data_IF_632699997715
#
_entry.id   IF_632699997715
#
_cell.length_a   1.000
_cell.length_b   1.000
_cell.length_c   1.000
_cell.angle_alpha   90.00
_cell.angle_beta   90.00
_cell.angle_gamma   90.00
#
_symmetry.space_group_name_H-M   'P 1'
#
loop_
_entity.id
_entity.type
_entity.pdbx_description
1 polymer ?
#
# COMPACT_ATOMS: atom_id res chain seq x y z
N UNK A 1 16.27 -2.07 -17.42
CA UNK A 1 15.39 -1.80 -18.74
C UNK A 1 13.75 -2.49 -18.38
N UNK A 2 12.85 -2.32 -17.55
CA UNK A 2 11.71 -2.93 -17.63
C UNK A 2 10.87 -2.41 -18.52
N UNK A 3 10.44 -3.59 -19.39
CA UNK A 3 9.30 -3.52 -20.15
C UNK A 3 8.30 -2.92 -19.73
N UNK A 4 7.10 -1.79 -20.18
CA UNK A 4 6.19 -2.05 -19.93
C UNK A 4 4.88 -3.34 -20.11
N UNK A 5 5.88 -4.52 -20.63
CA UNK A 5 4.94 -5.40 -21.00
C UNK A 5 4.59 -6.61 -19.66
N UNK A 6 5.40 -6.93 -18.90
CA UNK A 6 5.40 -7.89 -17.67
C UNK A 6 3.96 -7.68 -16.96
N UNK A 7 3.12 -8.43 -17.16
CA UNK A 7 1.82 -8.48 -16.28
C UNK A 7 1.54 -9.87 -15.47
N UNK A 8 0.66 -9.82 -14.73
CA UNK A 8 0.24 -10.80 -13.58
C UNK A 8 -1.09 -10.63 -13.67
N UNK A 9 -1.95 -11.46 -12.41
CA UNK A 9 -3.50 -11.73 -13.23
C UNK A 9 -4.03 -12.50 -11.78
N UNK A 10 -2.82 -12.65 -10.58
CA UNK A 10 -3.54 -12.82 -9.12
C UNK A 10 -4.18 -11.84 -8.67
N UNK A 11 -5.62 -12.57 -8.18
CA UNK A 11 -6.28 -11.34 -7.38
C UNK A 11 -6.15 -11.23 -5.88
N UNK A 12 -5.12 -10.38 -5.22
CA UNK A 12 -4.88 -10.46 -4.16
C UNK A 12 -4.92 -9.42 -3.58
N UNK A 13 -4.56 -9.14 -2.18
CA UNK A 13 -4.38 -7.69 -1.18
C UNK A 13 -5.55 -7.48 -0.57
N UNK A 14 -5.61 -6.86 0.39
CA UNK A 14 -6.32 -5.93 1.50
C UNK A 14 -7.45 -5.10 0.41
N UNK A 15 -9.04 -5.75 0.58
CA UNK A 15 -9.81 -4.75 -0.87
C UNK A 15 -10.29 -3.52 -0.52
N UNK A 16 -9.48 -2.65 0.53
CA UNK A 16 -9.49 -0.97 0.56
C UNK A 16 -8.35 -0.79 -0.24
N UNK A 17 -7.40 -1.47 -0.46
CA UNK A 17 -5.81 -1.19 -1.28
C UNK A 17 -6.08 -1.59 -2.62
N UNK A 18 -7.22 -2.14 -2.73
CA UNK A 18 -6.88 -3.14 -4.35
C UNK A 18 -6.81 -1.36 -5.24
N UNK A 19 -6.27 -2.03 -6.36
CA UNK A 19 -6.40 -1.25 -7.44
C UNK A 19 -7.47 -1.29 -8.45
N UNK A 20 -8.61 -0.28 -9.09
CA UNK A 20 -9.54 -0.81 -10.04
C UNK A 20 -8.91 -2.21 -10.65
N UNK A 21 -7.52 -1.97 -11.38
CA UNK A 21 -7.78 -2.90 -12.60
C UNK A 21 -7.49 -4.37 -12.10
N UNK A 22 -7.10 -4.51 -10.61
CA UNK A 22 -7.24 -5.66 -10.04
C UNK A 22 -8.51 -6.44 -10.02
N UNK A 23 -9.42 -5.73 -9.48
CA UNK A 23 -10.77 -5.64 -9.06
C UNK A 23 -11.32 -6.46 -10.46
N UNK A 24 -10.92 -5.50 -11.84
CA UNK A 24 -11.76 -5.70 -12.85
C UNK A 24 -10.97 -6.51 -13.58
N UNK A 25 -10.30 -7.70 -13.10
CA UNK A 25 -8.99 -8.80 -14.13
C UNK A 25 -8.76 -8.49 -14.93
N UNK A 26 -7.88 -7.13 -15.38
CA UNK A 26 -7.46 -6.59 -16.55
C UNK A 26 -6.17 -6.92 -16.66
N UNK A 27 -5.65 -8.19 -15.46
CA UNK A 27 -3.87 -7.90 -15.34
C UNK A 27 -3.32 -6.31 -15.26
N UNK A 28 -2.48 -6.94 -13.96
CA UNK A 28 -1.66 -5.48 -13.21
C UNK A 28 -0.03 -5.65 -13.50
N UNK A 29 0.42 -4.52 -13.13
CA UNK A 29 1.85 -4.74 -13.15
C UNK A 29 2.03 -3.71 -11.75
N UNK A 30 3.28 -3.00 -11.47
CA UNK A 30 3.68 -1.73 -10.52
C UNK A 30 3.08 -1.10 -10.22
N UNK A 31 2.09 -0.27 -11.88
CA UNK A 31 1.08 0.99 -11.32
C UNK A 31 0.41 0.79 -9.50
N UNK A 32 0.29 -0.80 -9.70
CA UNK A 32 -1.25 -0.84 -8.39
C UNK A 32 -0.53 -0.69 -7.04
N UNK A 33 0.90 -0.94 -6.66
CA UNK A 33 1.71 0.12 -5.99
C UNK A 33 1.25 1.49 -5.75
N UNK A 34 1.74 2.33 -7.00
CA UNK A 34 1.23 3.49 -6.67
C UNK A 34 -0.05 3.98 -6.08
N UNK A 35 -1.19 3.33 -6.56
CA UNK A 35 -2.42 3.36 -6.29
C UNK A 35 -2.86 2.65 -4.28
N UNK A 36 -2.14 1.84 -4.18
CA UNK A 36 -2.02 1.52 -2.73
C UNK A 36 -0.97 2.72 -2.26
N UNK A 37 -0.47 3.32 -2.71
CA UNK A 37 0.34 4.44 -1.66
C UNK A 37 -0.63 5.50 -1.56
N UNK A 38 -1.37 5.76 -2.92
CA UNK A 38 -2.44 6.74 -2.65
C UNK A 38 -3.11 6.39 -1.63
N UNK A 39 -3.96 5.31 -1.74
CA UNK A 39 -4.72 5.05 -0.59
C UNK A 39 -4.34 5.08 0.99
N UNK A 40 -2.84 4.63 1.36
CA UNK A 40 -1.93 4.99 2.52
C UNK A 40 -1.59 6.30 2.81
N UNK A 41 -1.75 7.22 1.65
CA UNK A 41 -1.02 8.56 2.09
C UNK A 41 -2.37 9.21 2.49
N UNK A 42 -3.68 8.83 1.30
CA UNK A 42 -4.85 9.48 2.16
C UNK A 42 -5.15 9.08 3.66
N UNK A 43 -5.18 7.86 3.84
CA UNK A 43 -5.00 7.01 4.77
C UNK A 43 -4.83 8.03 6.18
N UNK A 44 -3.40 7.79 6.05
CA UNK A 44 -2.12 8.49 6.81
C UNK A 44 -3.09 10.46 7.25
N UNK A 45 -3.52 10.70 6.51
CA UNK A 45 -4.11 12.16 6.91
C UNK A 45 -5.61 12.59 7.14
N UNK A 46 -6.14 12.14 7.23
CA UNK A 46 -7.39 11.34 7.19
C UNK A 46 -8.11 10.86 8.39
N UNK A 47 -7.20 9.28 8.80
CA UNK A 47 -7.85 8.67 9.56
C UNK A 47 -7.85 7.64 9.75
N UNK A 48 -8.94 7.66 7.88
CA UNK A 48 -9.79 6.36 7.68
C UNK A 48 -9.15 6.29 5.92
N UNK A 49 -9.46 4.89 5.73
CA UNK A 49 -9.38 4.72 3.86
C UNK A 49 -10.15 5.71 2.83
N UNK A 50 -10.27 5.92 1.84
CA UNK A 50 -10.71 6.75 0.95
C UNK A 50 -12.10 5.53 0.40
N UNK A 51 -11.83 5.00 0.65
CA UNK A 51 -13.09 3.75 0.12
C UNK A 51 -13.41 2.60 1.16
N UNK A 52 -14.22 2.12 2.21
CA UNK A 52 -14.84 1.92 2.64
C UNK A 52 -15.77 1.21 2.67
N UNK A 53 -16.60 0.09 3.36
CA UNK A 53 -17.62 -0.41 3.63
C UNK A 53 -17.86 -1.39 4.56
N UNK A 54 -19.17 -2.18 5.11
CA UNK A 54 -19.29 -3.39 5.61
C UNK A 54 -18.98 -4.00 4.54
N UNK A 55 -19.18 -4.37 3.47
CA UNK A 55 -18.65 -5.35 2.95
C UNK A 55 -17.91 -5.42 1.91
N UNK A 56 -17.28 -6.48 1.28
CA UNK A 56 -15.94 -5.75 0.54
C UNK A 56 -16.34 -5.62 -1.07
N UNK A 57 -17.34 -5.97 -1.39
CA UNK A 57 -18.31 -5.93 -2.25
C UNK A 57 -18.51 -4.19 -2.59
N UNK A 58 -19.22 -3.73 -1.42
CA UNK A 58 -19.39 -2.32 -1.52
C UNK A 58 -18.13 -1.57 -1.83
N UNK A 59 -16.80 -1.94 -0.92
CA UNK A 59 -15.48 -1.28 -1.34
C UNK A 59 -15.21 -1.23 -2.70
N UNK A 60 -15.36 -2.41 -3.66
CA UNK A 60 -15.01 -2.54 -4.60
C UNK A 60 -15.69 -1.37 -5.92
N UNK A 61 -17.53 -1.30 -5.47
CA UNK A 61 -17.67 -0.46 -6.09
C UNK A 61 -17.94 1.00 -5.63
N UNK A 62 -16.93 1.31 -4.75
CA UNK A 62 -16.77 2.35 -4.52
C UNK A 62 -15.28 2.67 -5.34
N UNK A 63 -14.44 1.80 -5.59
CA UNK A 63 -13.51 2.22 -5.97
C UNK A 63 -13.28 1.83 -7.41
N UNK A 64 -13.98 1.07 -8.13
CA UNK A 64 -14.91 1.19 -9.34
C UNK A 64 -15.43 2.86 -9.99
N UNK A 65 -16.09 3.47 -8.96
CA UNK A 65 -16.69 4.70 -9.19
C UNK A 65 -15.50 5.93 -9.17
N UNK A 66 -14.45 5.65 -7.85
CA UNK A 66 -13.37 6.25 -8.15
C UNK A 66 -13.66 7.90 -7.38
N UNK A 67 -15.33 7.68 -6.75
CA UNK A 67 -15.58 9.06 -5.58
C UNK A 67 -14.97 9.29 -4.53
N UNK A 68 -13.56 10.06 -4.48
CA UNK A 68 -13.48 9.67 -3.39
C UNK A 68 -14.36 11.18 -2.39
N UNK A 69 -14.19 11.18 -1.06
CA UNK A 69 -14.63 12.17 -0.33
C UNK A 69 -13.63 12.71 0.40
N UNK A 70 -13.72 14.20 0.30
CA UNK A 70 -12.79 14.79 0.88
C UNK A 70 -12.92 16.16 1.89
N UNK A 71 -12.28 15.71 3.25
CA UNK A 71 -12.34 16.67 4.30
C UNK A 71 -11.79 17.76 4.28
N UNK A 72 -12.74 18.59 4.74
CA UNK A 72 -12.08 20.40 4.37
C UNK A 72 -10.48 20.36 4.87
N UNK A 73 -10.41 20.44 6.26
CA UNK A 73 -9.03 20.47 6.45
C UNK A 73 -8.07 19.57 5.98
N UNK A 74 -8.13 18.81 5.58
CA UNK A 74 -6.69 17.92 4.74
C UNK A 74 -6.05 18.89 3.56
N UNK A 75 -4.55 19.05 3.67
CA UNK A 75 -3.75 20.05 2.87
C UNK A 75 -4.35 19.68 1.59
N UNK A 76 -4.15 21.04 0.71
CA UNK A 76 -4.27 21.22 -0.31
C UNK A 76 -3.47 20.24 -1.26
N UNK A 77 -2.01 20.51 -1.21
CA UNK A 77 -1.00 19.63 -1.71
C UNK A 77 -0.99 18.05 -1.48
N UNK A 78 -1.18 18.00 -0.10
CA UNK A 78 -1.33 16.16 -0.36
C UNK A 78 -2.54 15.50 -1.12
N UNK A 79 -3.59 16.66 -1.10
CA UNK A 79 -4.98 16.51 -1.87
C UNK A 79 -4.65 16.36 -3.22
N UNK A 80 -3.72 17.14 -3.79
CA UNK A 80 -3.72 17.06 -5.43
C UNK A 80 -2.33 15.82 -5.39
N UNK A 81 -1.49 15.42 -4.79
CA UNK A 81 -0.89 14.10 -4.84
C UNK A 81 -1.64 13.41 -4.58
N UNK A 82 -2.86 12.58 -3.89
CA UNK A 82 -3.51 11.81 -3.44
C UNK A 82 -4.12 11.27 -5.13
N UNK A 83 -5.15 12.34 -5.54
CA UNK A 83 -5.60 12.51 -6.88
C UNK A 83 -4.67 12.23 -8.01
N UNK A 84 -3.40 12.44 -7.77
CA UNK A 84 -2.81 11.64 -9.06
C UNK A 84 -1.98 10.19 -9.10
N UNK A 85 -2.39 10.06 -7.70
CA UNK A 85 -2.30 8.72 -7.38
C UNK A 85 -3.49 7.41 -7.35
N UNK A 86 -4.80 7.96 -7.27
CA UNK A 86 -6.00 7.48 -6.84
C UNK A 86 -6.62 7.87 -8.33
N UNK A 87 -5.99 7.72 -9.58
CA UNK A 87 -6.69 8.03 -10.97
C UNK A 87 -6.96 6.30 -11.23
N UNK A 88 -8.22 6.01 -11.91
CA UNK A 88 -8.36 5.03 -12.41
C UNK A 88 -8.01 4.31 -13.90
N UNK A 89 -7.52 5.38 -14.49
CA UNK A 89 -6.74 5.19 -15.80
C UNK A 89 -5.59 5.16 -15.44
N UNK A 90 -5.03 3.72 -15.31
CA UNK A 90 -3.11 3.67 -15.05
C UNK A 90 -2.14 4.12 -15.51
N UNK A 91 -2.64 4.50 -16.98
CA UNK A 91 -1.31 4.97 -18.06
C UNK A 91 -1.12 6.33 -17.21
N UNK A 92 -2.35 6.99 -17.00
CA UNK A 92 -2.38 8.67 -16.63
C UNK A 92 -2.33 8.70 -14.74
N UNK A 93 -1.43 7.52 -13.94
CA UNK A 93 -1.22 7.49 -12.36
C UNK A 93 0.21 8.20 -12.38
N UNK A 94 0.21 8.70 -11.49
CA UNK A 94 1.53 9.32 -10.80
C UNK A 94 2.67 7.53 -10.77
N UNK A 95 3.65 8.18 -10.84
CA UNK A 95 4.95 6.67 -10.67
C UNK A 95 4.57 5.87 -12.22
N UNK A 96 3.65 5.67 -12.85
CA UNK A 96 3.50 5.01 -14.12
C UNK A 96 3.65 5.51 -15.02
N UNK A 97 4.18 6.89 -15.04
CA UNK A 97 4.44 7.39 -16.48
C UNK A 97 6.04 7.52 -16.62
N UNK A 98 6.27 8.27 -18.22
CA UNK A 98 7.98 8.50 -18.63
C UNK A 98 8.71 7.99 -17.54
N UNK A 99 8.48 9.58 -16.17
CA UNK A 99 9.55 9.95 -15.83
C UNK A 99 9.49 8.31 -14.39
N UNK A 100 8.50 7.64 -13.97
CA UNK A 100 7.96 6.22 -13.19
C UNK A 100 7.84 7.33 -11.40
N UNK A 101 8.82 6.89 -10.53
CA UNK A 101 8.55 7.29 -9.06
C UNK A 101 9.04 8.58 -9.30
N UNK A 102 9.82 9.10 -9.86
CA UNK A 102 10.44 10.60 -10.41
C UNK A 102 9.28 11.94 -9.72
N UNK A 103 8.32 11.12 -10.89
CA UNK A 103 7.35 12.33 -10.92
C UNK A 103 7.19 12.29 -9.56
N UNK A 104 7.06 11.02 -8.46
CA UNK A 104 6.36 11.31 -7.12
C UNK A 104 7.31 12.12 -6.68
N UNK A 105 8.93 11.79 -6.32
CA UNK A 105 9.28 12.73 -5.87
C UNK A 105 9.60 13.55 -5.95
N UNK A 106 9.33 14.69 -7.16
CA UNK A 106 9.42 15.75 -8.01
C UNK A 106 8.05 16.50 -7.11
N UNK A 107 6.87 16.02 -6.54
CA UNK A 107 5.73 16.22 -6.45
C UNK A 107 5.80 17.53 -5.09
N UNK A 108 5.00 18.76 -5.36
CA UNK A 108 4.73 19.58 -4.28
C UNK A 108 5.30 19.50 -3.12
N UNK A 109 4.11 18.35 -2.95
CA UNK A 109 4.45 17.66 -1.16
C UNK A 109 5.60 17.01 -0.62
N UNK A 110 6.37 16.86 -1.53
CA UNK A 110 7.58 16.16 -0.85
C UNK A 110 8.74 17.29 -1.12
N UNK A 111 8.41 18.84 -1.79
CA UNK A 111 9.13 19.68 -1.65
C UNK A 111 10.38 20.27 -1.04
N UNK A 112 10.62 19.70 0.48
CA UNK A 112 11.38 19.59 1.72
C UNK A 112 11.86 18.34 2.49
N UNK A 113 11.91 17.07 1.10
CA UNK A 113 11.94 16.13 1.48
C UNK A 113 13.40 15.92 0.61
N UNK A 114 14.63 15.59 1.18
CA UNK A 114 15.90 15.17 0.46
C UNK A 114 15.64 13.84 0.24
N UNK A 115 15.62 13.11 -0.82
CA UNK A 115 15.49 11.78 -1.02
C UNK A 115 16.92 11.11 -0.82
N UNK A 116 17.77 12.30 -0.63
CA UNK A 116 19.67 10.88 -0.68
C UNK A 116 19.55 11.34 1.20
N UNK A 117 18.79 12.25 2.08
CA UNK A 117 19.01 11.77 3.32
C UNK A 117 18.20 11.28 3.90
N UNK A 118 17.13 10.76 2.98
CA UNK A 118 15.82 9.73 3.64
C UNK A 118 16.57 8.14 3.42
N UNK A 119 17.68 8.34 2.43
CA UNK A 119 18.22 6.73 1.85
C UNK A 119 19.25 6.80 2.73
N UNK A 120 20.17 7.83 3.10
CA UNK A 120 21.10 7.54 4.14
C UNK A 120 20.55 7.64 6.27
N UNK A 121 19.31 7.60 5.65
CA UNK A 121 18.70 7.58 7.36
C UNK A 121 19.03 9.53 8.00
N UNK A 122 19.37 10.09 7.43
CA UNK A 122 19.89 11.08 8.53
C UNK A 122 18.50 11.81 8.56
N UNK A 123 17.56 12.08 8.71
CA UNK A 123 16.05 12.78 8.83
C UNK A 123 15.69 12.36 9.90
N UNK A 124 15.29 13.24 11.20
CA UNK A 124 14.78 13.35 12.33
C UNK A 124 13.36 12.61 11.69
N UNK A 125 13.12 11.04 12.59
CA UNK A 125 11.58 10.91 12.45
C UNK A 125 10.56 11.77 13.23
N UNK A 126 9.45 11.71 13.24
CA UNK A 126 8.73 12.77 13.61
C UNK A 126 8.26 11.87 15.15
N UNK A 127 8.29 10.39 14.91
CA UNK A 127 7.58 9.25 15.99
C UNK A 127 8.65 8.78 16.44
N UNK A 128 9.40 9.02 17.50
CA UNK A 128 10.39 7.79 18.19
C UNK A 128 9.79 7.02 19.07
N UNK A 129 9.26 5.22 18.82
CA UNK A 129 8.85 4.51 19.86
C UNK A 129 9.48 3.96 20.71
N UNK A 130 8.73 4.12 21.74
CA UNK A 130 9.18 4.04 23.21
C UNK A 130 9.75 2.13 22.89
N UNK A 131 11.00 1.94 23.81
CA UNK A 131 11.26 0.72 23.94
C UNK A 131 12.37 0.47 25.17
N UNK A 132 12.04 0.08 25.81
CA UNK A 132 12.26 0.24 27.31
C UNK A 132 14.04 -0.64 27.46
N UNK A 133 13.93 -1.69 27.15
CA UNK A 133 15.02 -2.92 26.73
C UNK A 133 14.64 -4.18 25.60
N UNK A 134 15.93 -4.73 25.52
CA UNK A 134 16.03 -5.48 24.31
C UNK A 134 14.56 -6.91 24.44
N UNK A 135 13.78 -7.20 23.21
CA UNK A 135 12.84 -7.62 23.87
C UNK A 135 11.66 -7.40 24.00
N UNK A 136 11.34 -6.05 24.55
CA UNK A 136 9.97 -5.19 24.52
C UNK A 136 8.93 -4.99 23.40
N UNK A 137 7.78 -5.46 24.02
CA UNK A 137 6.70 -6.29 22.90
C UNK A 137 5.86 -5.15 23.18
N UNK A 138 5.82 -3.73 23.72
CA UNK A 138 4.51 -2.88 24.32
C UNK A 138 4.24 -1.94 23.26
N UNK A 139 4.66 -2.22 22.15
CA UNK A 139 4.24 -1.74 20.95
C UNK A 139 3.23 -2.32 20.11
N UNK A 140 3.10 -3.76 20.39
CA UNK A 140 2.94 -4.84 19.93
C UNK A 140 1.43 -4.83 20.40
N UNK A 141 0.33 -5.81 19.94
CA UNK A 141 -1.17 -6.39 20.54
C UNK A 141 -0.68 -7.63 21.24
N UNK A 142 -1.52 -7.60 22.07
CA UNK A 142 -1.29 -9.44 22.84
C UNK A 142 -2.26 -9.97 22.02
N UNK A 143 -1.73 -11.55 21.87
CA UNK A 143 -2.67 -12.14 21.16
C UNK A 143 -2.55 -13.50 21.84
N UNK A 144 -3.18 -14.44 22.10
CA UNK A 144 -3.33 -15.75 22.78
C UNK A 144 -2.49 -16.17 21.82
N UNK A 145 -0.90 -17.39 23.12
CA UNK A 145 -0.31 -17.95 22.66
C UNK A 145 -1.04 -19.58 22.32
N UNK A 146 -0.35 -19.79 21.03
CA UNK A 146 -1.10 -20.97 20.37
C UNK A 146 0.13 -22.26 20.53
N UNK A 147 -0.37 -23.12 21.22
CA UNK A 147 0.48 -24.50 21.45
C UNK A 147 0.97 -25.15 20.23
N UNK A 148 2.18 -24.53 19.61
CA UNK A 148 2.45 -24.95 18.20
C UNK A 148 3.04 -26.88 18.07
N UNK A 149 3.68 -26.92 19.42
CA UNK A 149 3.72 -28.45 19.99
C UNK A 149 2.70 -29.15 19.72
N UNK A 150 2.03 -29.20 19.59
CA UNK A 150 0.58 -29.90 19.39
C UNK A 150 0.21 -29.94 17.94
N UNK A 151 0.76 -29.17 17.51
CA UNK A 151 0.47 -29.39 15.29
C UNK A 151 0.87 -30.76 14.80
N UNK A 152 -0.06 -31.29 14.53
CA UNK A 152 0.65 -32.72 13.99
C UNK A 152 1.83 -32.61 13.21
N UNK A 153 2.89 -33.24 12.72
CA UNK A 153 3.98 -33.06 11.93
C UNK A 153 3.29 -33.46 10.29
N UNK A 154 3.75 -32.85 9.53
CA UNK A 154 2.91 -33.19 8.01
C UNK A 154 3.40 -34.13 7.44
N UNK A 155 3.00 -34.73 6.68
CA UNK A 155 2.91 -35.80 5.61
C UNK A 155 4.41 -35.94 4.76
N UNK A 156 4.92 -36.61 4.20
CA UNK A 156 5.49 -36.49 3.28
C UNK A 156 5.21 -36.12 2.48
N UNK A 157 4.24 -36.66 1.50
CA UNK A 157 3.79 -35.74 0.54
C UNK A 157 3.19 -34.17 0.35
N UNK A 158 2.91 -33.80 1.44
CA UNK A 158 3.18 -32.43 1.64
C UNK A 158 4.48 -31.75 2.12
N UNK A 159 5.33 -32.09 2.57
CA UNK A 159 6.59 -32.13 2.83
C UNK A 159 7.36 -31.72 1.49
N UNK A 160 6.79 -32.24 0.22
CA UNK A 160 7.03 -32.75 -1.03
C UNK A 160 6.55 -31.26 -1.74
N UNK A 161 5.90 -30.59 -1.68
CA UNK A 161 5.48 -29.35 -1.91
C UNK A 161 6.10 -27.85 -1.53
N UNK A 162 6.91 -28.25 -0.44
CA UNK A 162 7.79 -27.41 -0.09
C UNK A 162 8.91 -27.52 -0.28
N UNK A 163 9.50 -28.18 -1.06
CA UNK A 163 10.94 -29.57 -1.50
C UNK A 163 12.13 -27.99 -2.13
N UNK A 164 11.54 -26.96 -2.74
CA UNK A 164 12.17 -26.05 -3.22
C UNK A 164 11.51 -24.88 -2.16
N UNK A 165 11.48 -24.86 -1.31
CA UNK A 165 11.19 -23.71 -0.43
C UNK A 165 12.55 -22.85 0.28
#
# INVERSE_FOLDING_TARGET
MFSLTTRTWTLCGTPEYLAPEIIQSKGHNKAVDWWALGVLIYEMLAGYPPFFDKNPFGIYEKILAGKIEWSQHLDPVGKDLVKKLLVQDRTKRLGNMKNGADDIKRHRWFKNIDWGDVVLRKLKAPIVPTVRYDGDTSNFDFYPEADWKSVPSVGKQEEQLFSDF
#
